data_IF_158024911895
#
_entry.id   IF_158024911895
#
_cell.length_a   1.000
_cell.length_b   1.000
_cell.length_c   1.000
_cell.angle_alpha   90.00
_cell.angle_beta   90.00
_cell.angle_gamma   90.00
#
_symmetry.space_group_name_H-M   'P 1'
#
loop_
_entity.id
_entity.type
_entity.pdbx_description
1 polymer ?
#
# COMPACT_ATOMS: atom_id res chain seq x y z
N UNK A 1 -14.45 -1.66 -12.24
CA UNK A 1 -15.12 -2.21 -11.05
C UNK A 1 -14.14 -1.57 -9.41
N UNK A 2 -14.84 -1.14 -8.86
CA UNK A 2 -13.97 0.05 -7.89
C UNK A 2 -14.36 -1.14 -6.63
N UNK A 3 -12.34 -1.38 -6.46
CA UNK A 3 -12.13 -2.38 -5.05
C UNK A 3 -11.70 -1.28 -3.90
N UNK A 4 -12.16 -1.84 -3.22
CA UNK A 4 -11.37 -0.83 -1.94
C UNK A 4 -10.27 -0.95 -1.89
N UNK A 5 -9.29 0.51 -1.50
CA UNK A 5 -8.35 0.88 -1.47
C UNK A 5 -7.85 1.42 -0.49
N UNK A 6 -6.54 0.40 0.34
CA UNK A 6 -5.95 1.15 0.97
C UNK A 6 -4.35 1.82 0.62
N UNK A 7 -4.20 3.08 1.34
CA UNK A 7 -2.83 3.53 1.49
C UNK A 7 -2.05 2.06 2.00
N UNK A 8 -0.63 1.84 1.57
CA UNK A 8 0.32 0.86 2.49
C UNK A 8 1.43 1.34 2.37
N UNK A 9 2.34 1.08 3.43
CA UNK A 9 3.55 1.63 3.66
C UNK A 9 4.55 1.06 2.48
N UNK A 10 5.54 1.65 2.25
CA UNK A 10 5.96 1.04 1.03
C UNK A 10 6.54 0.11 1.14
N UNK A 11 6.91 -0.48 -0.07
CA UNK A 11 7.28 -2.05 -0.11
C UNK A 11 5.76 -3.29 -0.12
N UNK A 12 4.79 -2.55 0.27
CA UNK A 12 3.70 -3.70 0.30
C UNK A 12 3.30 -4.49 -1.06
N UNK A 13 3.76 -3.53 -2.43
CA UNK A 13 3.49 -3.88 -3.59
C UNK A 13 4.47 -5.19 -3.98
N UNK A 14 5.79 -4.41 -3.76
CA UNK A 14 6.54 -5.63 -3.48
C UNK A 14 6.51 -7.00 -3.32
N UNK A 15 6.26 -7.04 -1.69
CA UNK A 15 5.88 -8.19 -0.84
C UNK A 15 4.72 -9.06 -1.66
N UNK A 16 3.58 -8.10 -2.29
CA UNK A 16 2.81 -8.82 -2.68
C UNK A 16 2.75 -10.13 -4.06
N UNK A 17 3.95 -8.75 -5.07
CA UNK A 17 4.49 -9.52 -6.12
C UNK A 17 5.25 -10.55 -6.10
N UNK A 18 6.05 -10.57 -4.82
CA UNK A 18 6.64 -12.16 -4.53
C UNK A 18 6.09 -13.10 -3.68
N UNK A 19 5.01 -12.94 -2.58
CA UNK A 19 4.07 -13.73 -2.34
C UNK A 19 3.23 -14.61 -3.65
N UNK A 20 2.93 -13.73 -4.38
CA UNK A 20 2.62 -14.50 -5.81
C UNK A 20 3.09 -15.65 -6.31
N UNK A 21 4.29 -15.00 -7.13
CA UNK A 21 5.29 -15.53 -7.59
C UNK A 21 5.32 -17.16 -6.40
N UNK A 22 5.93 -17.20 -5.78
CA UNK A 22 5.97 -18.17 -4.40
C UNK A 22 4.28 -19.09 -4.35
N UNK A 23 3.08 -18.70 -4.33
CA UNK A 23 1.70 -19.14 -4.37
C UNK A 23 1.21 -19.42 -3.06
N UNK A 24 1.91 -17.95 -2.43
CA UNK A 24 1.42 -17.79 -1.10
C UNK A 24 0.45 -16.74 -1.18
N UNK A 25 -0.91 -16.50 0.06
CA UNK A 25 -2.17 -16.08 0.03
C UNK A 25 -1.28 -14.75 0.71
N UNK A 26 -1.65 -13.42 -0.03
CA UNK A 26 -1.40 -11.95 0.50
C UNK A 26 -2.23 -11.72 0.97
N UNK A 27 -2.41 -10.94 2.83
CA UNK A 27 -3.36 -10.24 2.94
C UNK A 27 -3.11 -9.22 3.92
N UNK A 28 -3.87 -8.13 3.44
CA UNK A 28 -4.02 -6.68 3.92
C UNK A 28 -4.88 -6.40 4.98
N UNK A 29 -4.22 -6.57 6.45
CA UNK A 29 -5.40 -6.27 7.31
C UNK A 29 -5.55 -4.57 7.65
N UNK A 30 -6.45 -3.73 7.62
CA UNK A 30 -6.74 -2.70 7.96
C UNK A 30 -7.97 -2.61 8.85
N UNK A 31 -8.41 -1.28 9.25
CA UNK A 31 -9.60 -0.86 9.66
C UNK A 31 -11.07 -0.45 8.61
N UNK A 32 -12.23 -1.12 8.62
CA UNK A 32 -13.03 -0.40 7.42
C UNK A 32 -12.83 0.88 7.11
N UNK A 33 -12.50 2.16 8.43
CA UNK A 33 -12.62 3.41 8.25
C UNK A 33 -11.23 3.87 7.40
N UNK A 34 -10.38 3.01 7.01
CA UNK A 34 -9.01 3.02 6.28
C UNK A 34 -9.17 3.58 4.92
N UNK A 35 -10.54 2.50 4.68
CA UNK A 35 -10.97 2.15 3.44
C UNK A 35 -11.39 3.30 2.37
N UNK A 36 -11.00 3.80 1.31
CA UNK A 36 -11.90 4.62 0.37
C UNK A 36 -12.16 4.41 -0.40
N UNK A 37 -13.56 4.41 0.05
CA UNK A 37 -14.75 3.59 -1.37
C UNK A 37 -15.05 4.42 -2.35
N UNK A 38 -14.60 5.71 -2.51
CA UNK A 38 -15.44 6.45 -3.64
C UNK A 38 -13.53 6.83 -4.90
N UNK A 39 -12.78 6.38 -4.04
CA UNK A 39 -11.62 5.87 -5.38
C UNK A 39 -12.09 4.74 -6.16
N UNK A 40 -11.95 5.20 -7.32
CA UNK A 40 -12.31 4.04 -8.16
C UNK A 40 -10.75 3.43 -9.11
N UNK A 41 -9.88 3.98 -9.19
CA UNK A 41 -8.64 3.34 -9.45
C UNK A 41 -7.00 3.32 -8.36
N UNK A 42 -6.28 2.47 -7.95
CA UNK A 42 -5.21 2.67 -7.13
C UNK A 42 -4.34 3.82 -7.64
N UNK A 43 -4.06 4.14 -9.45
CA UNK A 43 -4.13 5.68 -9.70
C UNK A 43 -4.49 7.14 -9.13
N UNK A 44 -5.85 6.84 -8.83
CA UNK A 44 -6.36 8.15 -7.90
C UNK A 44 -5.35 8.46 -6.40
N UNK A 45 -4.09 7.76 -5.64
CA UNK A 45 -3.96 7.78 -4.53
C UNK A 45 -2.99 8.36 -5.14
N UNK A 46 -3.12 9.70 -4.35
CA UNK A 46 -1.93 10.51 -4.29
C UNK A 46 -0.62 10.12 -3.63
N UNK A 47 0.51 9.52 -3.78
CA UNK A 47 1.69 9.17 -2.67
C UNK A 47 1.98 10.11 -3.03
N UNK A 48 2.33 10.24 -0.98
CA UNK A 48 3.07 11.58 -0.10
C UNK A 48 4.81 11.00 -0.67
N UNK A 49 5.62 12.36 -1.02
CA UNK A 49 7.01 11.99 -1.26
C UNK A 49 7.37 12.78 -0.02
N UNK A 50 8.41 12.25 0.67
CA UNK A 50 9.47 12.59 1.98
C UNK A 50 9.98 13.08 1.95
N UNK A 51 11.18 13.98 2.48
CA UNK A 51 11.40 14.60 2.60
C UNK A 51 13.23 13.18 2.32
N UNK A 52 14.08 14.02 1.33
CA UNK A 52 15.11 13.43 0.82
C UNK A 52 16.28 13.18 1.80
N UNK A 53 16.09 13.56 2.58
CA UNK A 53 16.98 13.25 4.24
C UNK A 53 17.20 12.06 5.06
N UNK A 54 15.67 11.73 4.80
CA UNK A 54 15.15 10.34 5.52
C UNK A 54 15.45 9.57 4.72
N UNK A 55 15.73 8.96 3.33
CA UNK A 55 16.74 8.26 2.63
C UNK A 55 18.40 8.40 2.56
N UNK A 56 18.82 10.10 2.80
CA UNK A 56 20.38 10.15 2.45
C UNK A 56 20.59 10.17 3.64
N UNK A 57 20.28 9.93 4.97
CA UNK A 57 20.80 10.59 6.40
C UNK A 57 20.33 9.11 7.69
N UNK A 58 20.74 8.91 8.29
CA UNK A 58 20.28 8.28 9.53
C UNK A 58 21.21 8.43 10.70
N UNK A 59 20.46 9.64 11.51
CA UNK A 59 19.91 10.36 12.66
C UNK A 59 21.05 11.91 11.96
N UNK A 60 22.01 12.53 12.43
CA UNK A 60 22.36 13.41 11.77
C UNK A 60 23.43 12.84 11.34
N UNK A 61 23.93 11.99 10.70
CA UNK A 61 25.09 11.51 9.63
C UNK A 61 24.65 11.13 8.42
N UNK A 62 25.23 11.65 7.28
CA UNK A 62 24.63 11.22 5.83
C UNK A 62 25.50 10.20 5.46
N UNK A 63 24.98 9.24 5.05
CA UNK A 63 25.44 7.44 4.48
C UNK A 63 25.15 7.62 2.80
N UNK A 64 24.53 8.36 1.91
CA UNK A 64 24.44 8.50 0.76
C UNK A 64 25.45 9.48 0.16
N UNK A 65 25.82 9.41 -1.18
CA UNK A 65 26.99 10.20 -1.81
C UNK A 65 26.41 11.55 -1.97
N UNK A 66 27.02 12.82 -1.73
CA UNK A 66 26.84 14.32 -2.21
C UNK A 66 26.16 14.60 -3.06
N UNK A 67 25.07 15.20 -2.79
CA UNK A 67 24.73 15.68 -4.66
C UNK A 67 23.99 14.53 -5.41
N UNK A 68 23.58 13.57 -4.83
CA UNK A 68 22.58 12.09 -5.25
C UNK A 68 21.38 12.65 -5.10
N UNK A 69 20.59 12.88 -5.99
CA UNK A 69 18.73 12.76 -6.76
C UNK A 69 18.35 11.55 -5.77
N UNK A 70 17.46 11.48 -4.49
CA UNK A 70 16.74 10.36 -4.42
C UNK A 70 14.79 10.36 -4.74
N UNK A 71 14.35 9.14 -4.56
CA UNK A 71 13.21 9.35 -4.98
C UNK A 71 13.15 8.16 -3.42
N UNK A 72 11.78 9.18 -2.35
CA UNK A 72 11.29 8.73 -1.31
C UNK A 72 9.64 8.95 -1.28
N UNK A 73 9.01 7.58 -1.99
CA UNK A 73 7.70 7.83 -1.65
C UNK A 73 7.62 6.68 -0.21
N UNK A 74 6.84 7.45 0.24
CA UNK A 74 5.74 7.21 1.60
C UNK A 74 5.16 5.76 1.55
N UNK A 75 4.07 5.49 0.62
CA UNK A 75 3.49 4.26 0.12
C UNK A 75 3.68 3.93 -1.24
N UNK A 76 3.38 2.83 -0.90
CA UNK A 76 2.80 2.19 -2.72
C UNK A 76 1.49 1.62 -2.56
N UNK A 77 1.14 1.05 -4.03
CA UNK A 77 -0.15 0.46 -3.91
C UNK A 77 -0.31 -1.05 -4.34
N UNK A 78 -0.73 -1.69 -3.74
CA UNK A 78 -0.68 -2.97 -4.29
C UNK A 78 -2.09 -3.15 -4.84
N UNK A 79 -1.65 -3.82 -6.44
CA UNK A 79 -3.21 -4.50 -7.20
C UNK A 79 -3.71 -5.30 -6.51
N UNK A 80 -4.97 -4.81 -6.44
CA UNK A 80 -6.23 -6.48 -6.05
C UNK A 80 -6.15 -7.63 -6.61
N UNK A 81 -5.40 -7.64 -7.39
CA UNK A 81 -5.49 -9.01 -7.95
C UNK A 81 -3.85 -9.67 -7.33
N UNK A 82 -3.08 -9.12 -6.66
CA UNK A 82 -2.46 -9.30 -5.73
C UNK A 82 -2.69 -10.05 -4.26
N UNK A 83 -3.71 -9.54 -4.36
CA UNK A 83 -4.68 -9.28 -2.30
C UNK A 83 -5.63 -10.41 -2.40
N UNK A 84 -5.08 -11.57 -2.00
CA UNK A 84 -6.15 -12.57 -1.50
C UNK A 84 -7.21 -12.15 -0.62
N UNK A 85 -7.24 -11.29 0.66
CA UNK A 85 -8.03 -10.86 1.10
C UNK A 85 -8.08 -9.50 1.88
N UNK A 86 -8.75 -8.64 2.16
CA UNK A 86 -8.77 -7.54 3.16
C UNK A 86 -9.58 -7.89 4.51
N UNK A 87 -8.71 -7.47 5.76
CA UNK A 87 -9.05 -8.16 7.19
C UNK A 87 -9.32 -7.06 7.38
N UNK A 88 -10.39 -6.80 8.21
CA UNK A 88 -11.21 -5.84 9.46
C UNK A 88 -11.69 -5.98 10.41
N UNK A 89 -11.98 -5.17 11.04
CA UNK A 89 -13.35 -5.18 12.49
C UNK A 89 -14.52 -6.02 12.06
N UNK A 90 -14.86 -6.33 10.57
CA UNK A 90 -16.00 -6.59 10.26
C UNK A 90 -15.79 -7.85 9.78
N UNK A 91 -14.40 -8.29 9.76
CA UNK A 91 -14.31 -9.67 9.26
C UNK A 91 -13.16 -9.74 7.79
N UNK A 92 -13.22 -10.74 7.41
CA UNK A 92 -12.17 -11.27 6.28
C UNK A 92 -13.32 -10.99 4.68
N UNK A 93 -12.71 -9.96 3.89
CA UNK A 93 -13.22 -10.05 2.48
C UNK A 93 -12.42 -10.01 1.67
N UNK A 94 -13.10 -10.72 0.19
CA UNK A 94 -12.26 -10.75 -0.72
C UNK A 94 -11.93 -8.78 -1.48
N UNK A 95 -11.14 -7.98 -1.77
CA UNK A 95 -11.09 -7.06 -2.45
C UNK A 95 -12.72 -6.52 -3.04
N UNK A 96 -13.16 -7.26 -3.78
CA UNK A 96 -14.66 -7.43 -4.96
C UNK A 96 -15.48 -7.07 -4.08
N UNK A 97 -15.77 -7.69 -2.96
CA UNK A 97 -16.87 -8.19 -2.06
C UNK A 97 -17.25 -7.15 -0.97
N UNK A 98 -15.83 -6.89 -0.36
CA UNK A 98 -15.95 -5.59 0.67
C UNK A 98 -16.61 -4.22 0.74
N UNK A 99 -17.58 -3.29 -0.96
CA UNK A 99 -18.07 -2.56 -0.69
C UNK A 99 -19.50 -3.27 0.00
N UNK A 100 -19.69 -4.83 -0.05
CA UNK A 100 -21.20 -5.44 0.11
C UNK A 100 -21.28 -5.07 1.20
N UNK A 101 -20.77 -4.61 2.00
CA UNK A 101 -20.25 -4.28 3.91
C UNK A 101 -20.90 -2.91 4.16
N UNK A 102 -20.61 -1.90 2.85
CA UNK A 102 -21.65 -0.52 2.97
C UNK A 102 -22.53 -0.71 3.28
N UNK A 103 -23.61 -0.37 4.36
CA UNK A 103 -24.62 -0.77 4.69
C UNK A 103 -25.45 0.60 3.95
#
# INVERSE_FOLDING_TARGET
>A
MATARIKQRQRAFQLAVVAKHFGIPFYVAAPFTTIDFNCESGDEIVIEERNSKELTEIGEKRIAAEGIQVWNSAFDVAPANLIEGIITERGAFKPNEIKNQIN
#
